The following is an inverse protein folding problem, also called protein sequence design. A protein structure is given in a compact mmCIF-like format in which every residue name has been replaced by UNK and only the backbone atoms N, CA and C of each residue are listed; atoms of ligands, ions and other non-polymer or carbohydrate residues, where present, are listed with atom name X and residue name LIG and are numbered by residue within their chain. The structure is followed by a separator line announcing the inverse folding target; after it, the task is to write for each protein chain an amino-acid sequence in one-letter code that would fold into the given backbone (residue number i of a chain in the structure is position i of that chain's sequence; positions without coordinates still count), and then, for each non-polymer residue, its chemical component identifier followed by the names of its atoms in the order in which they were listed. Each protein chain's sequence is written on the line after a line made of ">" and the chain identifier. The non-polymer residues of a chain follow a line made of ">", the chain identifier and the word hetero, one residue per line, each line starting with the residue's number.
data_IF_843714948651
#
_entry.id   IF_843714948651
#
_cell.length_a   1.000
_cell.length_b   1.000
_cell.length_c   1.000
_cell.angle_alpha   90.00
_cell.angle_beta   90.00
_cell.angle_gamma   90.00
#
_symmetry.space_group_name_H-M   'P 1'
#
loop_
_entity.id
_entity.type
_entity.pdbx_description
1 polymer ?
#
# COMPACT_ATOMS: atom_id res chain seq x y z
N UNK A 1 30.58 24.77 -4.16
CA UNK A 1 30.49 23.59 -3.65
C UNK A 1 30.06 23.74 -2.36
N UNK A 2 28.99 23.29 -2.04
CA UNK A 2 28.30 23.78 -0.92
C UNK A 2 28.90 22.20 -0.39
N UNK A 3 29.58 22.61 1.10
CA UNK A 3 29.75 22.02 1.88
C UNK A 3 29.00 20.48 2.46
N UNK A 4 29.21 19.12 1.93
CA UNK A 4 28.25 17.95 2.35
C UNK A 4 28.41 18.23 4.14
N UNK A 5 29.04 18.54 4.77
CA UNK A 5 29.01 18.93 6.47
C UNK A 5 27.73 20.55 6.23
N UNK A 6 28.04 21.12 5.92
CA UNK A 6 26.78 22.26 6.04
C UNK A 6 25.31 22.09 6.12
N UNK A 7 25.43 21.79 4.79
CA UNK A 7 24.04 20.78 3.92
C UNK A 7 23.69 19.67 5.20
N UNK A 8 24.19 19.25 5.85
CA UNK A 8 23.85 18.11 6.60
C UNK A 8 23.44 18.96 8.51
N UNK A 9 24.40 19.80 8.59
CA UNK A 9 23.96 20.58 9.28
C UNK A 9 22.15 21.23 9.34
N UNK A 10 22.40 22.03 8.33
CA UNK A 10 21.03 22.18 8.11
C UNK A 10 20.30 21.27 8.05
N UNK A 11 19.89 19.96 7.30
CA UNK A 11 19.05 19.14 7.69
C UNK A 11 19.14 19.18 9.23
N UNK A 12 19.84 18.67 9.78
CA UNK A 12 19.59 18.21 11.83
C UNK A 12 19.23 19.19 11.94
N UNK A 13 18.80 20.77 11.99
CA UNK A 13 18.43 21.88 12.59
C UNK A 13 16.88 22.18 11.79
N UNK A 14 16.44 21.83 10.39
CA UNK A 14 15.67 22.17 9.45
C UNK A 14 14.07 21.56 10.20
N UNK A 15 13.23 22.94 10.64
CA UNK A 15 11.66 22.42 10.78
C UNK A 15 10.68 21.98 9.88
N UNK A 16 10.95 21.71 8.86
CA UNK A 16 10.47 21.36 7.63
C UNK A 16 9.91 19.96 8.12
N UNK A 17 8.58 19.74 7.58
CA UNK A 17 8.15 18.19 8.66
C UNK A 17 8.84 16.86 8.12
N UNK A 18 9.22 16.83 6.56
CA UNK A 18 10.13 15.77 6.53
C UNK A 18 11.55 15.16 7.25
N UNK A 19 11.54 16.37 7.22
CA UNK A 19 13.10 15.87 8.38
C UNK A 19 12.64 16.25 10.13
N UNK A 20 11.34 16.13 10.29
CA UNK A 20 11.07 16.37 11.89
C UNK A 20 10.09 14.56 11.89
N UNK A 21 10.29 14.02 10.76
CA UNK A 21 9.67 12.90 10.33
C UNK A 21 10.64 11.71 10.13
N UNK A 22 11.42 12.07 9.08
CA UNK A 22 13.28 11.78 9.57
C UNK A 22 13.71 11.33 10.95
N UNK A 23 13.30 12.78 11.35
CA UNK A 23 13.96 12.25 13.14
C UNK A 23 13.29 11.24 13.83
N UNK A 24 12.36 10.83 13.63
CA UNK A 24 11.19 9.62 14.65
C UNK A 24 12.01 8.50 14.08
N UNK A 25 12.68 8.54 12.65
CA UNK A 25 14.03 7.02 12.14
C UNK A 25 15.07 7.00 13.00
N UNK A 26 15.62 8.10 12.81
CA UNK A 26 16.44 8.34 13.96
C UNK A 26 17.03 8.26 15.45
N UNK A 27 15.98 8.66 15.66
CA UNK A 27 15.53 8.39 17.63
C UNK A 27 15.52 6.78 17.39
N UNK A 28 14.67 5.88 16.48
CA UNK A 28 14.58 4.62 16.40
C UNK A 28 15.89 3.74 16.36
N UNK A 29 16.86 4.34 15.38
CA UNK A 29 18.07 3.61 15.10
C UNK A 29 19.25 4.75 14.65
N UNK A 30 19.49 5.18 15.93
CA UNK A 30 20.84 6.45 15.82
C UNK A 30 21.68 6.17 15.43
N UNK A 31 22.10 4.97 14.54
CA UNK A 31 23.68 4.65 14.19
C UNK A 31 23.22 3.54 12.83
N UNK A 32 21.87 3.61 12.67
CA UNK A 32 21.14 2.99 11.07
C UNK A 32 20.72 1.48 11.55
N UNK A 33 20.15 0.90 10.56
CA UNK A 33 19.90 -0.44 10.63
C UNK A 33 20.69 -1.22 11.52
N UNK A 34 20.60 -2.25 12.25
CA UNK A 34 22.40 -3.20 12.73
C UNK A 34 22.13 -4.22 11.41
N UNK A 35 23.15 -4.31 10.94
CA UNK A 35 24.16 -4.79 10.02
C UNK A 35 24.31 -3.91 8.82
N UNK A 36 24.01 -2.99 8.77
CA UNK A 36 24.15 -1.27 7.74
C UNK A 36 23.26 -1.39 6.95
N UNK A 37 22.07 -2.63 6.91
CA UNK A 37 20.79 -2.73 6.34
C UNK A 37 20.09 -1.33 5.90
N UNK A 38 19.68 -1.02 4.57
CA UNK A 38 18.90 0.02 4.42
C UNK A 38 17.75 0.47 4.98
N UNK A 39 17.69 1.39 5.31
CA UNK A 39 16.18 1.91 5.97
C UNK A 39 15.25 2.11 4.92
N UNK A 40 14.15 0.95 5.12
CA UNK A 40 12.81 0.62 4.24
C UNK A 40 11.78 1.41 4.58
N UNK A 41 11.41 1.92 3.63
CA UNK A 41 10.35 3.23 3.16
C UNK A 41 9.62 2.27 2.56
N UNK A 42 8.21 2.20 2.43
CA UNK A 42 7.19 1.65 1.71
C UNK A 42 6.09 2.65 0.99
N UNK A 43 5.22 1.90 0.27
CA UNK A 43 4.22 2.60 0.09
C UNK A 43 3.15 1.33 -0.78
N UNK A 44 2.28 2.07 -1.15
CA UNK A 44 0.89 0.67 -1.24
C UNK A 44 0.34 1.27 -2.50
N UNK A 45 -0.26 0.65 -3.29
CA UNK A 45 -0.81 0.96 -4.50
C UNK A 45 -2.27 -0.72 -4.61
N UNK A 46 -3.31 -0.48 -4.66
CA UNK A 46 -4.21 -1.42 -4.99
C UNK A 46 -4.58 -1.30 -6.72
N UNK A 47 -3.79 -2.29 -7.31
CA UNK A 47 -3.89 -2.26 -9.37
C UNK A 47 -5.55 -2.94 -9.57
N UNK A 48 -6.73 -2.37 -8.58
CA UNK A 48 -7.78 -2.57 -9.44
C UNK A 48 -8.17 -1.10 -10.03
N UNK A 49 -7.72 -0.43 -10.53
CA UNK A 49 -7.48 0.90 -11.27
C UNK A 49 -6.72 1.87 -11.08
N UNK A 50 -6.14 2.89 -12.23
CA UNK A 50 -5.48 3.56 -12.78
C UNK A 50 -4.85 4.53 -11.46
N UNK A 51 -3.62 4.40 -11.14
CA UNK A 51 -2.82 5.60 -10.20
C UNK A 51 -4.10 7.07 -10.70
N UNK A 52 -3.88 7.61 -9.31
CA UNK A 52 -4.47 9.31 -9.48
C UNK A 52 -3.40 9.87 -8.75
N UNK A 53 -4.14 10.82 -8.47
CA UNK A 53 -3.14 12.24 -7.48
C UNK A 53 -2.85 11.70 -6.47
N UNK A 54 -3.63 11.00 -5.67
CA UNK A 54 -3.49 10.10 -4.15
C UNK A 54 -2.55 9.01 -4.08
N UNK A 55 -2.06 8.44 -5.19
CA UNK A 55 -0.78 7.21 -5.11
C UNK A 55 0.04 8.20 -5.66
N UNK A 56 0.22 9.44 -6.29
CA UNK A 56 1.17 10.22 -6.39
C UNK A 56 1.90 10.84 -4.99
N UNK A 57 0.57 11.45 -4.48
CA UNK A 57 0.69 12.05 -2.97
C UNK A 57 1.63 11.15 -2.02
N UNK A 58 1.62 9.86 -2.01
CA UNK A 58 1.78 9.08 -1.37
C UNK A 58 3.42 8.76 -1.56
N UNK A 59 3.67 8.17 -2.77
CA UNK A 59 4.79 8.34 -3.02
C UNK A 59 5.99 9.30 -3.34
N UNK A 60 5.28 10.65 -3.65
CA UNK A 60 6.06 12.01 -3.40
C UNK A 60 6.43 12.26 -1.91
N UNK A 61 5.62 12.19 -0.88
CA UNK A 61 5.68 12.33 0.53
C UNK A 61 6.71 11.73 1.32
N UNK A 62 6.37 10.43 0.59
CA UNK A 62 7.19 9.05 1.36
C UNK A 62 9.01 9.62 0.76
N UNK A 63 9.17 10.14 -0.33
CA UNK A 63 10.36 10.12 -0.94
C UNK A 63 11.21 11.87 -0.04
N UNK A 64 9.96 12.36 -0.20
CA UNK A 64 10.68 13.92 0.77
C UNK A 64 11.58 13.16 1.77
N UNK A 65 10.65 12.50 2.68
CA UNK A 65 10.98 12.03 3.98
C UNK A 65 12.38 10.79 4.18
N UNK A 66 12.48 10.22 3.10
CA UNK A 66 13.59 9.27 2.18
C UNK A 66 14.77 10.31 2.28
N UNK A 67 14.17 11.20 1.57
CA UNK A 67 15.71 12.49 1.04
C UNK A 67 15.99 13.31 1.96
N UNK A 68 15.34 13.34 3.62
CA UNK A 68 15.76 14.33 4.19
C UNK A 68 16.22 13.13 5.67
N UNK A 69 16.18 12.22 5.39
CA UNK A 69 16.69 10.81 5.98
C UNK A 69 18.00 10.91 5.75
N UNK A 70 18.36 10.82 3.96
CA UNK A 70 19.61 10.24 3.37
C UNK A 70 20.55 11.51 4.06
N UNK A 71 19.84 13.11 3.60
CA UNK A 71 20.36 13.97 4.22
C UNK A 71 21.25 14.62 5.08
N UNK A 72 20.40 14.45 6.50
CA UNK A 72 20.73 13.97 7.88
C UNK A 72 21.71 12.89 8.30
N UNK A 73 21.63 11.37 7.73
CA UNK A 73 22.42 10.72 8.18
C UNK A 73 23.72 9.83 7.23
N UNK A 74 23.20 10.07 6.11
CA UNK A 74 24.34 9.57 5.18
C UNK A 74 24.49 8.01 4.72
N UNK A 75 23.19 7.39 5.45
CA UNK A 75 22.79 6.19 5.39
C UNK A 75 22.22 5.74 4.39
N UNK A 76 22.15 3.92 3.92
CA UNK A 76 21.54 4.01 2.83
C UNK A 76 20.39 4.09 2.97
N UNK A 77 18.76 4.07 1.83
CA UNK A 77 17.48 3.96 1.99
C UNK A 77 16.92 2.87 0.69
N UNK A 78 16.32 2.38 1.12
CA UNK A 78 15.24 1.59 -0.07
C UNK A 78 13.65 2.01 -0.12
N UNK A 79 12.79 2.04 -0.80
CA UNK A 79 11.64 2.60 -0.91
C UNK A 79 10.93 1.50 -1.95
N UNK A 80 10.13 0.86 -1.11
CA UNK A 80 9.10 -0.21 -2.40
C UNK A 80 7.89 0.55 -2.55
N UNK A 81 7.53 0.41 -4.06
CA UNK A 81 6.51 0.31 -4.31
C UNK A 81 5.42 -0.49 -4.22
N UNK A 82 5.03 -1.25 -3.12
CA UNK A 82 4.55 -2.23 -3.09
C UNK A 82 2.69 -2.37 -4.15
N UNK A 83 2.57 -3.20 -4.86
CA UNK A 83 1.03 -3.65 -5.51
C UNK A 83 0.46 -4.75 -5.11
N UNK A 84 -0.97 -4.54 -4.79
CA UNK A 84 -1.35 -5.58 -3.97
C UNK A 84 -2.35 -6.04 -5.28
N UNK A 85 -1.42 -6.39 -6.05
CA UNK A 85 -2.22 -7.23 -7.48
C UNK A 85 -2.40 -8.83 -7.41
N UNK A 86 -2.41 -9.18 -6.04
CA UNK A 86 -3.24 -10.56 -5.98
C UNK A 86 -4.82 -10.77 -4.80
N UNK A 87 -5.02 -9.49 -4.33
CA UNK A 87 -6.15 -8.93 -4.52
C UNK A 87 -7.60 -9.47 -5.02
N UNK A 88 -8.86 -10.35 -4.13
CA UNK A 88 -9.65 -10.19 -5.04
C UNK A 88 -10.74 -8.92 -6.08
N UNK A 89 -10.93 -9.56 -7.13
CA UNK A 89 -11.94 -8.08 -7.67
C UNK A 89 -13.53 -7.80 -7.04
N UNK A 90 -13.96 -7.29 -6.07
CA UNK A 90 -14.41 -6.64 -5.59
C UNK A 90 -15.60 -6.34 -6.13
N UNK A 91 -15.65 -5.15 -7.01
CA UNK A 91 -16.20 -4.80 -8.07
C UNK A 91 -16.13 -4.09 -8.99
N UNK A 92 -16.46 -4.73 -10.32
CA UNK A 92 -16.19 -4.25 -11.88
C UNK A 92 -16.44 -2.10 -11.77
N UNK A 93 -14.87 -2.04 -11.83
CA UNK A 93 -14.60 -0.43 -11.61
C UNK A 93 -15.98 0.05 -12.77
N UNK A 94 -16.41 1.49 -12.89
CA UNK A 94 -17.38 2.25 -14.09
C UNK A 94 -16.12 2.68 -15.41
N UNK A 95 -15.05 3.45 -14.87
CA UNK A 95 -14.14 3.63 -15.73
C UNK A 95 -13.15 2.89 -16.32
N UNK A 96 -13.44 1.42 -16.63
CA UNK A 96 -13.05 0.93 -17.41
C UNK A 96 -13.52 0.49 -18.51
N UNK A 97 -12.75 -0.24 -19.71
CA UNK A 97 -13.46 -1.25 -20.99
C UNK A 97 -14.03 -2.67 -20.56
N UNK A 98 -14.42 -3.59 -21.23
CA UNK A 98 -15.19 -5.12 -20.98
C UNK A 98 -15.93 -5.34 -20.15
N UNK A 99 -16.41 -4.61 -19.17
CA UNK A 99 -17.15 -4.74 -18.23
C UNK A 99 -18.00 -6.32 -17.98
N UNK A 100 -18.36 -6.26 -19.08
CA UNK A 100 -19.18 -7.72 -19.03
C UNK A 100 -17.86 -9.12 -18.53
N UNK A 101 -16.77 -8.77 -19.24
CA UNK A 101 -15.45 -9.84 -19.17
C UNK A 101 -15.31 -9.54 -17.48
N UNK A 102 -14.93 -8.51 -17.33
CA UNK A 102 -14.54 -8.27 -15.70
C UNK A 102 -16.07 -8.97 -14.54
N UNK A 103 -17.28 -8.74 -14.94
CA UNK A 103 -18.31 -9.30 -14.21
C UNK A 103 -17.83 -10.89 -13.92
N UNK A 104 -17.34 -11.32 -15.12
CA UNK A 104 -17.27 -13.07 -15.04
C UNK A 104 -16.08 -13.20 -14.38
N UNK A 105 -15.33 -12.02 -14.04
CA UNK A 105 -13.68 -12.66 -12.87
C UNK A 105 -14.11 -12.04 -11.34
N UNK A 106 -15.19 -11.29 -11.17
CA UNK A 106 -15.36 -11.45 -9.73
C UNK A 106 -14.88 -11.87 -9.05
N UNK A 107 -14.26 -11.78 -7.94
CA UNK A 107 -13.56 -12.08 -6.55
C UNK A 107 -12.03 -13.23 -7.07
N UNK A 108 -11.74 -13.20 -8.67
CA UNK A 108 -10.68 -13.52 -8.73
C UNK A 108 -8.96 -12.57 -8.88
N UNK A 109 -8.16 -12.98 -8.18
CA UNK A 109 -7.01 -12.09 -8.13
C UNK A 109 -6.89 -11.29 -9.18
N UNK A 110 -6.63 -9.86 -9.09
CA UNK A 110 -6.59 -8.89 -10.35
C UNK A 110 -5.44 -9.15 -11.19
N UNK A 111 -4.44 -9.78 -10.44
CA UNK A 111 -3.35 -10.09 -11.48
C UNK A 111 -3.41 -12.06 -12.52
N UNK A 112 -4.57 -12.48 -12.23
CA UNK A 112 -5.45 -13.61 -13.13
C UNK A 112 -6.19 -13.02 -13.26
N UNK A 113 -6.91 -11.79 -13.76
CA UNK A 113 -8.02 -11.21 -14.38
C UNK A 113 -7.20 -11.03 -16.14
N UNK A 114 -8.10 -11.22 -17.47
CA UNK A 114 -7.30 -10.76 -18.53
C UNK A 114 -7.48 -9.06 -18.61
N UNK A 115 -6.48 -8.35 -18.96
CA UNK A 115 -6.82 -6.87 -19.22
C UNK A 115 -7.77 -6.44 -19.79
N UNK A 116 -8.94 -5.50 -19.54
CA UNK A 116 -9.76 -5.39 -20.27
C UNK A 116 -9.53 -4.24 -21.43
N UNK A 117 -7.81 -3.79 -21.53
CA UNK A 117 -7.68 -2.92 -22.37
C UNK A 117 -6.79 -3.66 -23.51
N UNK A 118 -6.56 -5.11 -23.10
CA UNK A 118 -6.01 -5.69 -24.32
C UNK A 118 -4.63 -5.51 -24.97
N UNK A 119 -3.44 -4.47 -23.66
CA UNK A 119 -2.49 -4.43 -24.01
C UNK A 119 -1.49 -5.22 -22.99
N UNK A 120 -1.88 -5.56 -21.96
CA UNK A 120 -0.54 -6.20 -21.00
C UNK A 120 -1.81 -7.74 -20.25
N UNK A 121 -0.49 -8.41 -19.98
CA UNK A 121 -0.86 -10.04 -19.72
C UNK A 121 -2.26 -10.01 -18.52
N UNK A 122 -2.41 -9.24 -17.85
CA UNK A 122 -3.73 -9.27 -16.48
C UNK A 122 -3.98 -7.49 -16.60
N UNK A 123 -5.06 -7.86 -15.99
CA UNK A 123 -5.48 -6.25 -15.45
C UNK A 123 -4.88 -5.56 -14.55
N UNK A 124 -3.88 -6.42 -13.22
CA UNK A 124 -3.23 -5.56 -12.50
C UNK A 124 -1.65 -5.40 -13.17
N UNK A 125 -1.69 -6.25 -14.25
CA UNK A 125 -0.45 -6.11 -14.96
C UNK A 125 -0.34 -4.73 -15.97
N UNK A 126 -1.38 -4.19 -16.70
CA UNK A 126 -1.59 -2.84 -17.01
C UNK A 126 -1.81 -2.06 -16.17
N UNK A 127 -2.33 -2.03 -15.00
CA UNK A 127 -2.47 -0.82 -14.14
C UNK A 127 -1.46 -0.66 -13.39
N UNK A 128 -0.45 -1.67 -12.86
CA UNK A 128 1.38 -1.46 -12.75
C UNK A 128 1.78 -1.17 -13.52
N UNK A 129 1.38 -1.38 -14.74
CA UNK A 129 2.40 -0.55 -15.78
C UNK A 129 2.21 1.08 -15.82
N UNK A 130 1.17 1.38 -15.57
CA UNK A 130 0.53 2.68 -15.89
C UNK A 130 0.83 3.07 -14.60
N UNK A 131 1.60 2.45 -13.33
CA UNK A 131 1.69 2.72 -12.08
C UNK A 131 3.67 3.19 -12.36
N UNK A 132 4.44 2.19 -12.82
CA UNK A 132 5.84 2.18 -13.20
C UNK A 132 5.86 3.37 -14.26
N UNK A 133 4.82 3.57 -15.21
CA UNK A 133 5.59 4.91 -16.31
C UNK A 133 5.20 6.06 -15.55
N UNK A 134 4.11 5.74 -14.92
CA UNK A 134 3.96 6.75 -13.88
C UNK A 134 4.94 7.58 -13.32
N UNK A 135 5.12 6.58 -12.60
CA UNK A 135 6.43 6.92 -11.15
C UNK A 135 8.00 7.51 -12.08
N UNK A 136 8.39 6.81 -13.04
CA UNK A 136 9.55 6.84 -13.93
C UNK A 136 9.52 8.41 -14.54
N UNK A 137 8.55 8.89 -15.02
CA UNK A 137 8.12 9.99 -15.72
C UNK A 137 8.46 10.84 -14.84
N UNK A 138 8.51 10.72 -13.53
CA UNK A 138 8.80 11.83 -12.12
C UNK A 138 10.17 12.03 -11.02
N UNK A 139 11.00 10.79 -12.13
CA UNK A 139 12.17 10.34 -11.64
C UNK A 139 12.41 9.95 -10.32
N UNK A 140 11.16 9.19 -10.00
CA UNK A 140 10.85 8.22 -8.55
C UNK A 140 12.30 6.89 -8.21
N UNK A 141 12.82 7.05 -7.27
CA UNK A 141 14.07 6.07 -7.27
C UNK A 141 12.92 5.26 -6.24
N UNK A 142 12.37 3.76 -6.91
CA UNK A 142 11.62 2.76 -5.60
C UNK A 142 12.24 1.41 -6.62
N UNK A 143 11.48 0.13 -5.88
CA UNK A 143 11.67 -1.27 -5.93
C UNK A 143 10.05 -1.25 -6.58
N UNK A 144 9.69 -2.18 -7.68
CA UNK A 144 8.21 -2.54 -7.69
C UNK A 144 8.34 -3.77 -7.29
N UNK A 145 7.03 -4.06 -6.34
CA UNK A 145 7.19 -5.04 -5.55
C UNK A 145 5.47 -5.68 -5.51
N UNK A 146 5.48 -7.10 -5.78
CA UNK A 146 3.96 -7.83 -6.66
C UNK A 146 3.94 -8.41 -5.31
N UNK A 147 2.52 -8.08 -5.01
CA UNK A 147 2.04 -8.89 -4.07
C UNK A 147 1.70 -10.61 -4.52
N UNK A 148 1.42 -10.90 -5.59
CA UNK A 148 1.40 -12.13 -6.24
C UNK A 148 2.60 -12.59 -6.26
N UNK A 149 3.35 -12.05 -7.02
CA UNK A 149 5.00 -12.75 -6.60
C UNK A 149 5.83 -13.42 -5.52
N UNK A 150 5.11 -12.71 -4.22
CA UNK A 150 5.72 -12.51 -3.02
C UNK A 150 5.10 -14.00 -2.18
N UNK A 151 4.39 -13.58 -2.85
CA UNK A 151 2.95 -15.12 -2.10
C UNK A 151 3.40 -16.09 -3.06
N UNK A 152 3.36 -16.43 -4.35
CA UNK A 152 3.80 -17.47 -5.19
C UNK A 152 5.45 -18.14 -5.15
N UNK A 153 5.96 -16.74 -5.10
CA UNK A 153 7.53 -17.50 -4.68
C UNK A 153 7.95 -17.93 -3.21
N UNK A 154 6.80 -18.36 -2.36
CA UNK A 154 7.67 -18.34 -1.08
C UNK A 154 7.78 -17.30 0.34
N UNK A 155 8.16 -16.33 -0.95
CA UNK A 155 8.82 -15.06 0.60
C UNK A 155 7.99 -14.88 1.25
N UNK A 156 6.88 -15.12 1.72
CA UNK A 156 5.97 -14.96 2.66
C UNK A 156 5.67 -15.94 3.04
N UNK A 157 6.26 -17.47 2.95
CA UNK A 157 5.85 -18.80 3.78
C UNK A 157 6.09 -18.58 5.13
N UNK A 158 7.39 -17.83 5.15
CA UNK A 158 7.91 -17.98 7.08
C UNK A 158 6.72 -17.13 7.73
N UNK A 159 6.34 -16.33 7.01
CA UNK A 159 5.66 -15.39 7.79
C UNK A 159 3.90 -15.80 7.85
N UNK A 160 3.45 -16.54 6.91
CA UNK A 160 2.49 -16.93 7.22
C UNK A 160 2.03 -18.35 7.76
N UNK A 161 3.44 -19.09 7.75
CA UNK A 161 3.25 -19.41 9.12
C UNK A 161 3.49 -19.07 10.80
N UNK A 162 3.90 -17.95 10.82
CA UNK A 162 3.95 -17.29 11.63
C UNK A 162 2.52 -16.48 11.95
N UNK A 163 1.82 -16.63 11.25
CA UNK A 163 0.02 -15.93 11.13
C UNK A 163 -0.49 -17.12 11.23
N UNK A 164 -0.45 -18.27 10.77
CA UNK A 164 -0.68 -19.47 11.80
C UNK A 164 -0.94 -19.68 12.48
N UNK A 165 0.32 -19.77 13.29
CA UNK A 165 0.76 -19.91 14.67
C UNK A 165 0.01 -19.14 15.85
N UNK A 166 -0.14 -17.75 15.24
CA UNK A 166 -0.87 -16.55 15.84
C UNK A 166 -2.04 -16.53 15.52
N UNK A 167 -2.71 -17.45 14.81
CA UNK A 167 -4.52 -16.96 13.87
C UNK A 167 -5.30 -16.48 15.15
N UNK A 168 -5.31 -17.10 16.41
CA UNK A 168 -6.31 -16.86 17.14
C UNK A 168 -6.28 -15.23 18.09
N UNK A 169 -4.82 -14.91 17.98
CA UNK A 169 -4.64 -13.55 18.71
C UNK A 169 -4.74 -12.43 17.57
N UNK A 170 -4.43 -12.82 16.16
CA UNK A 170 -4.83 -12.13 14.92
C UNK A 170 -6.68 -11.99 14.84
N UNK A 171 -7.27 -13.06 15.10
CA UNK A 171 -8.47 -12.75 15.38
C UNK A 171 -9.42 -11.98 16.41
N UNK A 172 -8.19 -12.14 17.84
CA UNK A 172 -9.13 -11.44 18.76
C UNK A 172 -8.71 -9.69 18.42
N UNK A 173 -7.43 -9.58 17.77
CA UNK A 173 -7.71 -8.29 17.12
C UNK A 173 -8.68 -7.97 16.25
N UNK A 174 -8.90 -8.61 15.54
CA UNK A 174 -10.05 -8.25 14.27
C UNK A 174 -11.58 -8.57 14.43
N UNK A 175 -11.95 -9.66 15.13
CA UNK A 175 -13.35 -9.70 15.83
C UNK A 175 -14.00 -8.21 16.25
N UNK A 176 -13.42 -7.70 16.86
CA UNK A 176 -14.22 -6.67 17.51
C UNK A 176 -14.60 -5.51 16.86
N UNK A 177 -13.53 -5.28 15.16
CA UNK A 177 -14.09 -4.82 14.61
C UNK A 177 -14.92 -4.65 13.12
N UNK A 178 -15.48 -6.57 13.12
CA UNK A 178 -16.76 -6.37 12.94
C UNK A 178 -18.22 -6.82 13.26
N UNK A 179 -19.14 -6.53 12.31
CA UNK A 179 -20.58 -7.14 12.62
C UNK A 179 -20.44 -8.42 13.33
N UNK A 180 -21.60 -8.68 13.83
CA UNK A 180 -21.75 -10.20 14.50
C UNK A 180 -21.70 -11.40 13.73
N UNK A 181 -22.22 -10.67 12.35
CA UNK A 181 -22.66 -11.99 11.19
C UNK A 181 -21.22 -12.12 10.62
N UNK A 182 -20.50 -10.78 10.47
CA UNK A 182 -19.42 -11.10 9.79
C UNK A 182 -18.39 -11.67 11.10
N UNK A 183 -18.47 -11.69 11.96
CA UNK A 183 -17.23 -12.45 13.06
C UNK A 183 -17.93 -14.27 12.63
N UNK A 184 -18.84 -14.22 13.09
CA UNK A 184 -19.24 -15.85 12.68
C UNK A 184 -18.53 -16.35 11.48
N UNK A 185 -18.54 -15.55 10.01
CA UNK A 185 -17.65 -16.02 9.21
C UNK A 185 -16.39 -15.35 8.88
N UNK A 186 -15.92 -14.99 9.80
CA UNK A 186 -14.05 -14.14 9.01
C UNK A 186 -13.52 -15.12 9.27
N UNK A 187 -12.50 -14.70 8.61
CA UNK A 187 -10.76 -15.42 8.49
C UNK A 187 -10.23 -14.45 8.03
N UNK A 188 -9.09 -14.09 8.66
CA UNK A 188 -7.50 -13.43 8.15
C UNK A 188 -7.08 -14.10 7.34
N UNK A 189 -7.04 -15.52 6.55
CA UNK A 189 -6.54 -15.97 5.87
C UNK A 189 -7.71 -16.51 4.72
N UNK A 190 -7.35 -16.33 3.78
CA UNK A 190 -8.16 -16.07 2.30
C UNK A 190 -8.01 -17.08 1.27
N UNK A 191 -8.60 -18.21 1.20
CA UNK A 191 -7.93 -19.72 -0.10
C UNK A 191 -8.10 -19.21 -1.02
N UNK A 192 -7.79 -19.34 -1.71
CA UNK A 192 -7.79 -19.16 -2.97
C UNK A 192 -8.17 -20.45 -3.62
N UNK A 193 -9.87 -20.97 -4.06
CA UNK A 193 -10.35 -21.92 -4.71
C UNK A 193 -9.62 -22.40 -5.66
N UNK A 194 -9.22 -23.84 -5.81
CA UNK A 194 -8.44 -24.53 -6.65
C UNK A 194 -9.60 -24.96 -7.53
N UNK A 195 -10.76 -24.71 -7.60
CA UNK A 195 -12.01 -24.64 -8.36
C UNK A 195 -12.00 -23.60 -9.41
N UNK A 196 -12.25 -22.75 -8.54
CA UNK A 196 -13.14 -21.36 -8.99
C UNK A 196 -11.62 -20.53 -9.46
N UNK A 197 -10.29 -20.90 -8.56
CA UNK A 197 -9.57 -19.58 -8.48
C UNK A 197 -9.72 -18.41 -7.67
N UNK A 198 -11.21 -18.20 -7.46
CA UNK A 198 -11.94 -17.32 -6.38
C UNK A 198 -10.99 -16.74 -5.49
N UNK A 199 -10.39 -15.68 -4.89
CA UNK A 199 -10.22 -15.39 -3.38
C UNK A 199 -11.62 -15.50 -2.55
N UNK A 200 -11.59 -16.94 -1.59
CA UNK A 200 -12.88 -17.20 -0.54
C UNK A 200 -12.60 -16.08 0.66
N UNK A 201 -14.05 -16.08 0.93
CA UNK A 201 -14.32 -15.19 2.38
C UNK A 201 -15.29 -16.01 2.88
N UNK A 202 -14.61 -17.57 3.07
CA UNK A 202 -14.74 -18.61 4.10
C UNK A 202 -14.74 -18.48 5.79
N UNK A 203 -15.36 -19.14 6.35
CA UNK A 203 -14.20 -19.40 7.81
C UNK A 203 -13.11 -20.22 6.96
N UNK A 204 -12.32 -20.47 8.03
CA UNK A 204 -10.85 -21.36 7.72
C UNK A 204 -10.48 -21.53 9.49
N UNK A 205 -10.25 -23.42 9.31
CA UNK A 205 -9.73 -23.82 10.40
C UNK A 205 -8.44 -24.20 10.42
N UNK A 206 -7.18 -23.64 11.01
CA UNK A 206 -6.16 -24.43 10.56
C UNK A 206 -5.88 -25.59 11.57
N UNK A 207 -5.32 -26.34 10.33
CA UNK A 207 -4.99 -27.95 10.50
C UNK A 207 -3.58 -28.24 11.30
N UNK A 208 -2.81 -27.41 10.28
CA UNK A 208 -1.32 -27.85 10.80
C UNK A 208 -0.66 -26.49 10.29
N UNK A 209 -0.14 -25.27 11.63
CA UNK A 209 0.58 -23.98 10.91
C UNK A 209 1.92 -24.18 10.34
N UNK A 210 3.10 -25.51 10.49
CA UNK A 210 3.96 -25.41 10.19
C UNK A 210 4.19 -26.08 8.89
N UNK A 211 3.14 -26.90 8.35
CA UNK A 211 2.83 -27.38 6.98
C UNK A 211 2.04 -26.51 6.44
N UNK A 212 1.61 -25.48 7.20
CA UNK A 212 0.57 -24.42 6.18
C UNK A 212 -0.84 -24.77 5.86
N UNK A 213 -1.14 -26.37 6.46
CA UNK A 213 -2.46 -26.77 6.28
C UNK A 213 -3.69 -26.17 6.72
N UNK A 214 -4.74 -25.60 5.53
CA UNK A 214 -5.35 -25.06 6.37
C UNK A 214 -6.96 -25.66 5.90
N UNK A 215 -8.13 -25.80 6.45
CA UNK A 215 -9.25 -26.56 6.26
C UNK A 215 -10.39 -25.52 6.22
N UNK A 216 -11.21 -25.50 4.59
CA UNK A 216 -12.33 -25.01 4.28
C UNK A 216 -13.83 -24.97 3.50
N UNK A 217 -14.69 -24.85 2.89
CA UNK A 217 -15.68 -25.20 2.62
C UNK A 217 -15.63 -24.66 1.34
N UNK A 218 -15.92 -25.45 0.05
CA UNK A 218 -15.81 -24.50 -1.30
C UNK A 218 -16.66 -25.50 -2.03
N UNK A 219 -17.86 -25.19 -2.57
CA UNK A 219 -18.91 -24.93 -3.58
C UNK A 219 -19.60 -26.36 -2.76
N UNK A 220 -19.28 -26.46 -1.38
CA UNK A 220 -20.18 -27.85 -0.68
C UNK A 220 -19.45 -28.81 -0.62
N UNK A 221 -18.23 -28.72 -0.62
CA UNK A 221 -16.92 -29.57 -0.51
C UNK A 221 -16.11 -29.22 0.55
N UNK A 222 -15.72 -29.95 1.72
CA UNK A 222 -14.36 -29.67 2.66
C UNK A 222 -12.85 -29.81 1.80
N UNK A 223 -12.37 -28.99 2.24
CA UNK A 223 -11.08 -28.85 1.07
C UNK A 223 -9.92 -28.52 1.99
N UNK A 224 -8.72 -28.97 2.42
CA UNK A 224 -7.88 -28.88 2.61
C UNK A 224 -6.57 -28.94 2.01
N UNK A 225 -5.96 -27.21 2.30
CA UNK A 225 -4.99 -27.06 1.25
C UNK A 225 -3.84 -26.21 2.08
N UNK A 226 -2.61 -25.98 1.70
CA UNK A 226 -1.82 -25.01 1.70
C UNK A 226 -1.92 -23.42 1.61
N UNK A 227 -1.80 -23.03 2.61
CA UNK A 227 -1.01 -21.25 2.47
C UNK A 227 -0.23 -20.44 1.49
N UNK A 228 0.67 -21.68 1.64
CA UNK A 228 1.97 -21.02 1.15
C UNK A 228 1.59 -21.36 -0.70
N UNK A 229 2.79 -20.52 -1.51
CA UNK A 229 3.02 -20.66 -2.83
C UNK A 229 1.75 -20.06 -3.42
N UNK A 230 1.38 -19.35 -2.82
CA UNK A 230 -0.21 -18.29 -3.61
C UNK A 230 -1.36 -18.99 -3.25
N UNK A 231 -1.70 -19.96 -2.86
CA UNK A 231 -2.66 -20.58 -2.41
C UNK A 231 -3.79 -19.86 -1.55
N UNK A 232 -3.44 -19.03 -0.72
CA UNK A 232 -3.93 -18.38 0.00
C UNK A 232 -3.31 -16.87 -0.14
N UNK A 233 -4.35 -15.79 0.54
CA UNK A 233 -4.31 -14.49 0.65
C UNK A 233 -4.87 -14.37 2.15
N UNK A 234 -3.95 -13.10 2.33
CA UNK A 234 -4.60 -12.38 3.56
C UNK A 234 -5.39 -11.68 3.58
N UNK A 235 -6.44 -11.61 4.33
CA UNK A 235 -7.36 -10.28 4.20
C UNK A 235 -6.41 -8.89 4.68
N UNK A 236 -6.97 -7.77 3.61
CA UNK A 236 -5.62 -6.58 4.02
C UNK A 236 -5.30 -5.90 4.99
N UNK A 237 -5.80 -6.24 6.14
CA UNK A 237 -5.66 -5.92 7.65
C UNK A 237 -4.13 -6.73 8.21
N UNK A 238 -4.68 -7.85 8.18
CA UNK A 238 -3.72 -8.76 8.80
C UNK A 238 -2.40 -8.65 7.53
N UNK A 239 -2.51 -8.84 6.33
CA UNK A 239 -1.42 -8.49 5.21
C UNK A 239 -1.04 -7.90 5.46
N UNK A 240 -1.15 -6.53 5.89
CA UNK A 240 -0.78 -5.25 5.79
C UNK A 240 0.27 -5.28 6.73
N UNK A 241 0.01 -6.02 7.89
CA UNK A 241 0.76 -5.75 9.19
C UNK A 241 1.20 -7.12 8.71
N UNK A 242 1.34 -8.02 8.70
CA UNK A 242 2.43 -9.15 7.74
C UNK A 242 3.79 -8.90 7.17
N UNK A 243 2.72 -8.10 6.16
CA UNK A 243 4.12 -7.55 5.39
C UNK A 243 4.74 -6.40 6.38
N UNK A 244 4.64 -5.30 7.14
CA UNK A 244 5.44 -4.71 7.72
C UNK A 244 6.16 -5.83 8.55
N UNK A 245 6.04 -6.60 9.11
CA UNK A 245 6.86 -7.66 9.90
C UNK A 245 7.75 -8.64 8.85
N UNK A 246 7.33 -8.75 7.71
CA UNK A 246 7.90 -9.71 6.94
C UNK A 246 9.16 -8.90 6.09
N UNK A 247 8.71 -8.02 6.02
CA UNK A 247 10.02 -6.73 5.05
C UNK A 247 10.68 -6.18 5.93
N UNK A 248 9.96 -5.76 7.64
CA UNK A 248 10.49 -5.30 8.54
C UNK A 248 10.88 -3.34 7.74
N UNK A 249 9.64 -3.25 7.46
CA UNK A 249 9.14 -1.78 6.74
C UNK A 249 9.43 -0.63 7.91
N UNK A 250 10.53 0.28 7.92
CA UNK A 250 10.66 1.45 8.84
C UNK A 250 9.60 2.46 8.59
N UNK A 251 9.42 2.99 7.63
CA UNK A 251 8.61 4.17 7.66
C UNK A 251 7.48 4.01 6.16
N UNK A 252 6.50 3.95 6.75
CA UNK A 252 5.39 3.88 5.90
C UNK A 252 3.83 5.19 6.67
N UNK A 253 3.80 6.34 5.10
CA UNK A 253 2.62 7.39 5.27
C UNK A 253 1.28 6.79 4.98
N UNK A 254 0.28 6.85 5.52
CA UNK A 254 -1.28 6.52 5.19
C UNK A 254 -2.23 7.72 5.41
N UNK A 255 -3.55 7.59 4.63
CA UNK A 255 -4.70 8.70 4.36
C UNK A 255 -5.24 8.41 6.06
N UNK A 256 -5.74 9.54 5.97
CA UNK A 256 -6.47 9.80 7.61
C UNK A 256 -7.94 8.81 7.55
N UNK A 257 -8.19 8.13 6.38
CA UNK A 257 -9.13 7.10 5.69
C UNK A 257 -8.55 5.57 6.93
N UNK A 258 -7.04 5.43 6.48
CA UNK A 258 -6.72 4.03 7.17
C UNK A 258 -5.90 4.14 8.33
N UNK A 259 -6.09 5.07 9.12
CA UNK A 259 -6.12 5.45 10.64
C UNK A 259 -6.68 4.07 11.55
N UNK A 260 -7.42 3.40 11.70
CA UNK A 260 -8.00 2.37 12.51
C UNK A 260 -7.20 1.08 12.16
N UNK A 261 -7.08 0.80 10.60
CA UNK A 261 -6.51 -0.07 10.03
C UNK A 261 -5.26 0.29 10.20
N UNK A 262 -4.51 1.01 10.08
CA UNK A 262 -3.18 1.34 10.88
C UNK A 262 -2.66 0.80 11.97
N UNK A 263 -3.44 1.26 12.96
CA UNK A 263 -3.44 0.89 14.51
C UNK A 263 -3.66 -0.88 14.45
N UNK A 264 -4.52 -1.53 13.50
CA UNK A 264 -4.87 -2.86 13.80
C UNK A 264 -3.28 -4.11 13.16
N UNK A 265 -2.95 -3.09 11.74
CA UNK A 265 -1.83 -3.68 11.19
C UNK A 265 -0.87 -3.40 12.31
N UNK A 266 -0.48 -2.19 12.86
CA UNK A 266 0.47 -2.41 13.95
C UNK A 266 0.29 -3.65 14.83
N UNK A 267 -0.75 -3.79 15.32
CA UNK A 267 -0.76 -4.68 16.42
C UNK A 267 -0.37 -6.45 15.53
N UNK A 268 -1.37 -6.35 14.50
CA UNK A 268 -0.68 -7.65 13.83
C UNK A 268 0.80 -7.63 13.98
N UNK A 269 1.50 -6.34 13.45
CA UNK A 269 2.75 -6.70 13.03
C UNK A 269 3.73 -7.09 14.39
N UNK A 270 3.10 -6.55 15.51
CA UNK A 270 3.74 -6.73 16.63
C UNK A 270 3.24 -8.73 17.48
N UNK A 271 2.28 -9.21 16.92
CA UNK A 271 2.38 -10.51 17.32
C UNK A 271 2.83 -11.06 16.16
N UNK A 272 3.60 -10.85 15.11
CA UNK A 272 3.99 -11.36 13.94
C UNK A 272 5.94 -11.63 14.08
N UNK A 273 6.22 -10.45 15.56
CA UNK A 273 7.63 -10.41 16.00
C UNK A 273 8.45 -8.95 15.45
N UNK A 274 7.19 -7.95 14.87
CA UNK A 274 7.57 -7.21 13.88
C UNK A 274 7.07 -5.78 14.83
N UNK A 275 7.63 -5.02 13.98
CA UNK A 275 7.34 -3.53 14.95
C UNK A 275 6.56 -2.73 13.62
N UNK A 276 5.55 -1.83 14.14
CA UNK A 276 4.97 -1.01 13.34
C UNK A 276 5.96 0.19 12.55
N UNK A 277 6.04 0.17 11.63
CA UNK A 277 6.51 1.13 10.79
C UNK A 277 6.59 2.56 11.35
N UNK A 278 7.62 3.81 11.47
CA UNK A 278 7.18 5.68 11.67
C UNK A 278 6.57 5.72 10.18
N UNK A 279 5.62 7.20 10.79
CA UNK A 279 4.20 7.77 9.76
C UNK A 279 4.15 8.65 10.13
N UNK A 280 3.25 9.06 9.02
CA UNK A 280 3.02 10.42 9.01
C UNK A 280 1.26 10.06 8.51
N UNK A 281 0.10 10.21 9.51
CA UNK A 281 -1.05 10.65 8.45
C UNK A 281 -1.46 11.72 8.53
N UNK A 282 -1.49 11.48 6.95
CA UNK A 282 -2.56 13.09 5.90
C UNK A 282 -3.97 12.79 5.73
N UNK A 283 -3.79 14.40 5.78
CA UNK A 283 -5.15 14.64 5.16
C UNK A 283 -5.39 13.97 3.19
N UNK A 284 -6.72 14.27 3.29
CA UNK A 284 -6.80 13.82 1.89
C UNK A 284 -7.16 15.31 1.22
N UNK A 285 -7.69 15.04 -0.07
CA UNK A 285 -7.74 16.16 -1.18
C UNK A 285 -9.26 15.62 -1.45
N UNK A 286 -10.09 16.68 -1.05
CA UNK A 286 -11.38 16.86 -1.63
C UNK A 286 -11.69 17.97 -3.29
N UNK A 287 -12.57 17.72 -3.85
CA UNK A 287 -13.07 17.61 -5.35
C UNK A 287 -14.03 19.17 -5.06
N UNK A 288 -14.22 19.89 -6.02
CA UNK A 288 -14.33 21.19 -6.15
C UNK A 288 -16.08 21.65 -5.33
N UNK A 289 -16.72 20.01 -4.91
CA UNK A 289 -17.60 20.45 -4.12
C UNK A 289 -17.24 19.74 -2.49
N UNK A 290 -16.26 19.57 -2.59
CA UNK A 290 -15.63 19.16 -0.66
C UNK A 290 -15.96 17.60 -0.56
N UNK A 291 -16.16 16.53 -2.07
CA UNK A 291 -16.09 15.68 -1.49
C UNK A 291 -14.99 14.93 -1.81
N UNK A 292 -15.04 13.87 -0.96
CA UNK A 292 -13.30 12.95 -1.28
C UNK A 292 -13.33 12.62 -2.30
N UNK A 293 -12.11 12.71 -3.07
CA UNK A 293 -11.93 12.18 -4.69
C UNK A 293 -11.69 10.46 -4.23
N UNK A 294 -12.45 9.84 -5.27
CA UNK A 294 -12.10 8.38 -5.32
C UNK A 294 -11.89 8.06 -6.83
N UNK A 295 -10.90 6.75 -6.42
CA UNK A 295 -10.56 6.12 -8.05
C UNK A 295 -11.85 5.86 -8.66
N UNK A 296 -13.07 5.30 -8.11
CA UNK A 296 -13.99 4.58 -8.95
C UNK A 296 -15.76 5.92 -9.26
N UNK A 297 -15.28 6.78 -8.23
CA UNK A 297 -16.48 8.42 -8.80
C UNK A 297 -15.39 8.78 -10.03
N UNK A 298 -14.41 8.82 -10.39
CA UNK A 298 -13.38 9.62 -11.11
C UNK A 298 -13.76 10.92 -10.47
N UNK A 299 -13.95 11.68 -9.95
CA UNK A 299 -14.19 13.05 -9.54
C UNK A 299 -12.87 14.03 -9.11
N UNK A 300 -11.56 12.94 -9.18
CA UNK A 300 -10.66 13.13 -9.15
C UNK A 300 -9.83 14.12 -10.56
N UNK A 301 -8.89 14.93 -10.08
CA UNK A 301 -8.00 15.80 -10.87
C UNK A 301 -6.81 15.07 -11.13
N UNK A 302 -6.97 14.74 -12.25
CA UNK A 302 -5.79 13.96 -12.78
C UNK A 302 -4.32 14.40 -12.86
N UNK A 303 -3.37 13.56 -12.82
CA UNK A 303 -1.49 14.87 -13.04
C UNK A 303 -1.71 15.57 -14.69
N UNK A 304 -2.07 14.19 -15.73
CA UNK A 304 -2.23 14.83 -16.73
C UNK A 304 -2.93 16.13 -17.08
N UNK A 305 -4.07 16.46 -16.16
CA UNK A 305 -5.47 17.38 -16.46
C UNK A 305 -4.24 18.60 -15.22
N UNK A 306 -3.63 18.39 -13.83
CA UNK A 306 -2.72 19.46 -13.60
C UNK A 306 -1.27 19.72 -14.87
N UNK A 307 -1.25 18.99 -15.63
CA UNK A 307 0.06 19.41 -15.86
C UNK A 307 0.03 20.14 -17.79
N UNK A 308 -1.59 20.33 -17.73
CA UNK A 308 -1.59 20.98 -19.13
C UNK A 308 -1.98 22.38 -18.69
N UNK A 309 -1.88 22.38 -17.55
CA UNK A 309 -2.13 24.12 -16.84
C UNK A 309 -1.16 24.83 -15.83
N UNK A 310 -0.02 23.69 -15.68
CA UNK A 310 0.86 24.20 -14.20
C UNK A 310 1.77 23.11 -14.68
N UNK A 311 3.22 23.56 -14.18
CA UNK A 311 4.56 22.74 -14.18
C UNK A 311 4.45 21.57 -12.77
N UNK A 312 5.55 20.91 -12.87
CA UNK A 312 5.39 19.75 -12.01
C UNK A 312 5.62 20.06 -10.50
N UNK A 313 6.51 21.01 -10.71
CA UNK A 313 6.72 21.82 -9.42
C UNK A 313 5.69 22.81 -8.75
N UNK A 314 4.68 23.35 -9.50
CA UNK A 314 3.63 23.88 -8.37
C UNK A 314 2.99 22.22 -7.95
N UNK A 315 3.11 21.57 -8.37
CA UNK A 315 1.91 20.22 -8.16
C UNK A 315 2.80 19.94 -6.75
N UNK A 316 3.95 19.02 -6.96
CA UNK A 316 4.95 19.53 -5.85
C UNK A 316 4.82 19.88 -4.77
N UNK A 317 5.22 20.94 -4.98
CA UNK A 317 4.84 22.06 -3.74
C UNK A 317 3.54 22.15 -2.96
N UNK A 318 2.22 22.47 -3.86
CA UNK A 318 1.09 22.06 -3.80
C UNK A 318 0.77 20.63 -2.57
N UNK A 319 1.81 19.59 -3.05
CA UNK A 319 1.59 18.45 -2.20
C UNK A 319 2.35 18.55 -1.10
N UNK A 320 3.31 18.90 -1.45
CA UNK A 320 4.42 19.25 0.10
C UNK A 320 3.70 20.61 1.06
N UNK A 321 3.03 20.86 0.59
CA UNK A 321 2.30 22.07 2.07
C UNK A 321 1.23 21.40 2.88
N UNK A 322 1.41 21.35 3.88
CA UNK A 322 0.58 21.23 5.43
C UNK A 322 0.12 19.95 4.65
N UNK A 323 0.49 18.32 5.34
CA UNK A 323 -0.06 17.24 4.82
C UNK A 323 -1.03 16.79 5.85
N UNK A 324 -1.09 17.58 6.89
CA UNK A 324 -2.14 17.73 8.16
C UNK A 324 -3.37 18.06 7.55
N UNK A 325 -3.84 19.11 6.65
CA UNK A 325 -5.00 19.79 6.41
C UNK A 325 -5.32 18.94 5.37
N UNK A 326 -6.83 18.80 5.04
CA UNK A 326 -7.36 19.06 3.64
C UNK A 326 -7.30 19.95 2.75
N UNK A 327 -7.12 19.27 2.00
CA UNK A 327 -7.10 20.37 1.12
C UNK A 327 -7.80 20.43 -0.54
N UNK A 328 -8.15 21.43 -1.17
CA UNK A 328 -9.24 21.29 -2.46
C UNK A 328 -8.49 21.24 -3.72
N UNK A 329 -8.56 19.77 -4.79
CA UNK A 329 -8.13 19.95 -5.49
C UNK A 329 -8.96 19.59 -6.90
N UNK A 330 -8.72 20.68 -7.45
CA UNK A 330 -9.83 20.57 -8.80
C UNK A 330 -9.27 21.74 -10.05
N UNK A 331 -9.82 21.66 -11.45
CA UNK A 331 -9.00 22.44 -12.17
C UNK A 331 -9.07 24.12 -12.15
N UNK A 332 -9.71 24.93 -11.20
CA UNK A 332 -9.99 25.89 -11.00
C UNK A 332 -8.85 26.98 -9.98
N UNK A 333 -8.48 25.76 -9.47
CA UNK A 333 -7.00 25.63 -8.17
C UNK A 333 -5.58 26.13 -8.84
N UNK A 334 -5.52 25.44 -10.03
CA UNK A 334 -4.74 25.53 -10.67
C UNK A 334 -3.57 26.23 -10.76
N UNK A 335 -4.23 27.22 -11.40
CA UNK A 335 -3.57 28.70 -11.60
C UNK A 335 -2.65 29.62 -10.00
N UNK A 336 -3.57 29.48 -9.14
CA UNK A 336 -3.42 29.58 -7.42
C UNK A 336 -2.14 28.95 -7.13
N UNK A 337 -2.29 27.46 -7.52
CA UNK A 337 -1.16 26.79 -6.93
C UNK A 337 0.26 27.31 -7.95
N UNK A 338 -0.05 27.38 -9.27
CA UNK A 338 1.38 27.85 -9.64
C UNK A 338 1.59 29.48 -9.15
N UNK A 339 0.67 30.23 -8.59
CA UNK A 339 1.38 31.58 -8.24
C UNK A 339 1.81 31.41 -7.06
N UNK A 340 1.46 30.26 -5.86
CA UNK A 340 2.09 30.04 -4.60
C UNK A 340 3.14 29.30 -5.19
N UNK A 341 3.68 28.78 -5.76
CA UNK A 341 4.71 28.42 -5.94
C UNK A 341 6.08 29.50 -6.73
N UNK A 342 5.64 30.46 -7.14
CA UNK A 342 6.72 31.12 -7.87
C UNK A 342 7.28 32.62 -6.95
#
# INVERSE_FOLDING_TARGET
>A
MTDTSELRAAALESKAWPYEEARKLLKRYPEGKPGGEPMLFETGYGPSGLPHIGTFQEVLRTTMVRKAYEEMTGLPTRLIAFSDDMDGLRKVPDNVPNKEMLTTHLGKPLSRIPDPFGTHDSFAAHNNAMLRDFLDRFGFEYEFASSTDYYASGRFDEKLRDVLRNYDAIMAVMLPTLRAERQATYSPVLPVSPTSGVVLQVPVEVVDAEAGIIRFEDDGQTIEQSVFGGQAKLQWKPDWGMRWAALGVDYEMYGKDLIDSGVLGGKIAQILGGRKPEGLIYELFLDAKGEKISKSKGNGLSIDQWLTYGPDESLAFYIYREPKKAKALHLGLIPRAVDDYW
#
